data_IF_546099749021
#
_entry.id   IF_546099749021
#
_cell.length_a   1.000
_cell.length_b   1.000
_cell.length_c   1.000
_cell.angle_alpha   90.00
_cell.angle_beta   90.00
_cell.angle_gamma   90.00
#
_symmetry.space_group_name_H-M   'P 1'
#
loop_
_entity.id
_entity.type
_entity.pdbx_description
1 polymer ?
#
# COMPACT_ATOMS: atom_id res chain seq x y z
N UNK A 1 -11.18 -56.98 10.85
CA UNK A 1 -10.60 -56.22 9.67
C UNK A 1 -11.03 -55.58 9.11
N UNK A 2 -11.14 -54.25 9.07
CA UNK A 2 -10.56 -53.01 9.10
C UNK A 2 -9.86 -52.75 7.91
N UNK A 3 -10.77 -52.00 7.15
CA UNK A 3 -10.49 -50.79 6.54
C UNK A 3 -11.31 -49.58 6.49
N UNK A 4 -10.30 -48.93 7.20
CA UNK A 4 -10.57 -47.53 7.44
C UNK A 4 -10.23 -46.69 6.19
N UNK A 5 -11.27 -46.08 5.70
CA UNK A 5 -10.96 -45.09 4.36
C UNK A 5 -11.15 -43.90 4.81
N UNK A 6 -9.93 -43.18 5.23
CA UNK A 6 -9.57 -42.17 5.51
C UNK A 6 -9.67 -40.85 4.42
N UNK A 7 -10.40 -40.52 3.31
CA UNK A 7 -10.37 -39.78 2.67
C UNK A 7 -9.87 -38.54 3.43
N UNK A 8 -8.39 -38.05 3.60
CA UNK A 8 -8.30 -36.61 3.63
C UNK A 8 -8.80 -35.41 3.17
N UNK A 9 -9.66 -34.95 3.75
CA UNK A 9 -10.16 -33.83 3.17
C UNK A 9 -9.07 -32.15 3.55
N UNK A 10 -8.07 -32.41 2.05
CA UNK A 10 -7.23 -31.16 2.71
C UNK A 10 -8.35 -29.56 2.41
N UNK A 11 -8.51 -29.44 3.41
CA UNK A 11 -9.20 -27.69 3.50
C UNK A 11 -7.97 -26.70 3.57
N UNK A 12 -8.05 -26.42 1.79
CA UNK A 12 -6.81 -25.38 1.46
C UNK A 12 -7.97 -24.04 1.85
N UNK A 13 -8.55 -23.80 3.47
CA UNK A 13 -9.14 -22.55 3.72
C UNK A 13 -7.69 -21.59 3.40
N UNK A 14 -7.23 -20.78 2.25
CA UNK A 14 -6.75 -19.76 1.88
C UNK A 14 -7.21 -18.35 2.73
N UNK A 15 -6.70 -18.50 3.68
CA UNK A 15 -6.76 -16.65 3.91
C UNK A 15 -6.25 -16.40 2.55
N UNK A 16 -7.43 -15.41 1.94
CA UNK A 16 -7.14 -14.21 0.77
C UNK A 16 -6.61 -12.92 1.65
N UNK A 17 -4.94 -13.32 1.77
CA UNK A 17 -4.21 -12.46 2.04
C UNK A 17 -4.70 -11.16 2.07
N UNK A 18 -4.80 -10.25 3.01
CA UNK A 18 -5.21 -8.50 2.83
C UNK A 18 -3.78 -8.15 2.17
N UNK A 19 -4.63 -7.69 0.73
CA UNK A 19 -4.02 -7.09 -0.53
C UNK A 19 -3.97 -5.63 -1.43
N UNK A 20 -2.88 -4.66 -2.00
CA UNK A 20 -3.30 -3.87 -2.83
C UNK A 20 -3.11 -4.81 -4.25
N UNK A 21 -4.95 -5.01 -4.64
CA UNK A 21 -5.07 -4.89 -5.97
C UNK A 21 -4.92 -4.14 -6.64
N UNK A 22 -4.06 -4.09 -8.26
CA UNK A 22 -3.82 -3.16 -9.16
C UNK A 22 -4.98 -2.86 -9.40
N UNK A 23 -5.16 -1.08 -9.22
CA UNK A 23 -6.46 -0.10 -9.91
C UNK A 23 -5.98 0.19 -11.20
N UNK A 24 -7.03 -0.35 -12.17
CA UNK A 24 -6.78 -0.63 -13.69
C UNK A 24 -6.56 0.95 -14.14
N UNK A 25 -7.24 2.00 -13.41
CA UNK A 25 -6.87 3.48 -13.89
C UNK A 25 -4.89 3.74 -13.99
N UNK A 26 -4.25 3.31 -13.07
CA UNK A 26 -3.24 3.43 -12.70
C UNK A 26 -2.30 2.70 -14.02
N UNK A 27 -1.39 3.90 -14.44
CA UNK A 27 -0.85 3.85 -15.59
C UNK A 27 0.74 2.38 -14.87
N UNK A 28 0.87 2.40 -13.53
CA UNK A 28 1.68 1.16 -13.00
C UNK A 28 0.79 -0.30 -13.02
N UNK A 29 -0.01 -0.67 -13.47
CA UNK A 29 -0.43 -1.64 -13.89
C UNK A 29 -0.05 -3.02 -14.64
N UNK A 30 0.74 -1.67 -15.99
CA UNK A 30 1.64 -2.39 -17.31
C UNK A 30 2.83 -2.24 -16.31
N UNK A 31 3.54 -1.84 -15.76
CA UNK A 31 4.57 -2.40 -14.83
C UNK A 31 4.75 -3.43 -13.88
N UNK A 32 3.63 -3.69 -13.41
CA UNK A 32 3.17 -4.63 -12.40
C UNK A 32 2.86 -5.98 -13.17
N UNK A 33 2.19 -5.89 -14.39
CA UNK A 33 1.69 -7.10 -15.33
C UNK A 33 3.17 -7.44 -15.94
N UNK A 34 4.11 -6.80 -16.50
CA UNK A 34 5.69 -6.95 -16.57
C UNK A 34 6.22 -7.49 -15.53
N UNK A 35 6.83 -7.11 -14.33
CA UNK A 35 6.84 -7.72 -13.40
C UNK A 35 6.62 -8.98 -13.40
N UNK A 36 5.11 -9.48 -13.05
CA UNK A 36 4.34 -10.66 -13.06
C UNK A 36 4.53 -11.74 -14.13
N UNK A 37 4.68 -11.06 -15.18
CA UNK A 37 5.08 -12.09 -16.46
C UNK A 37 6.80 -12.35 -16.39
N UNK A 38 7.55 -11.73 -15.78
CA UNK A 38 9.02 -11.79 -15.81
C UNK A 38 9.25 -13.18 -14.46
N UNK A 39 8.58 -12.70 -14.17
CA UNK A 39 8.52 -13.99 -12.76
C UNK A 39 7.95 -15.13 -12.82
N UNK A 40 7.17 -15.24 -13.49
CA UNK A 40 6.60 -16.46 -14.08
C UNK A 40 7.55 -16.85 -14.93
N UNK A 41 8.24 -16.32 -16.16
CA UNK A 41 9.01 -17.19 -16.68
C UNK A 41 10.23 -17.88 -15.69
N UNK A 42 10.52 -16.98 -15.18
CA UNK A 42 12.06 -17.21 -13.98
C UNK A 42 11.65 -18.38 -13.31
N UNK A 43 10.23 -18.63 -12.82
CA UNK A 43 9.80 -19.66 -12.03
C UNK A 43 9.77 -20.85 -13.04
N UNK A 44 9.13 -20.66 -14.24
CA UNK A 44 9.51 -21.47 -15.37
C UNK A 44 10.49 -21.90 -15.67
N UNK A 45 11.40 -21.34 -15.62
CA UNK A 45 13.00 -21.71 -16.42
C UNK A 45 13.92 -22.17 -14.80
N UNK A 46 13.02 -22.06 -13.74
CA UNK A 46 13.64 -22.86 -12.23
C UNK A 46 12.64 -24.45 -12.04
N UNK A 47 11.85 -24.81 -13.20
CA UNK A 47 11.00 -26.04 -13.24
C UNK A 47 10.13 -26.11 -12.14
N UNK A 48 9.72 -24.53 -11.40
CA UNK A 48 8.58 -24.65 -10.16
C UNK A 48 7.24 -24.72 -10.98
N UNK A 49 6.78 -25.68 -9.94
CA UNK A 49 5.06 -25.07 -10.29
C UNK A 49 4.43 -23.83 -9.28
N UNK A 50 3.36 -23.55 -9.63
CA UNK A 50 3.11 -22.38 -8.82
C UNK A 50 2.63 -22.95 -7.45
N UNK A 51 2.26 -23.65 -7.05
CA UNK A 51 2.30 -24.49 -5.83
C UNK A 51 3.27 -24.85 -4.93
N UNK A 52 4.27 -25.56 -5.87
CA UNK A 52 5.93 -25.78 -5.23
C UNK A 52 6.46 -24.38 -4.37
N UNK A 53 6.34 -23.02 -6.24
CA UNK A 53 6.95 -21.75 -5.67
C UNK A 53 6.47 -21.63 -4.43
N UNK A 54 4.92 -21.48 -4.40
CA UNK A 54 4.11 -20.22 -3.24
C UNK A 54 4.84 -21.42 -1.66
N UNK A 55 4.94 -22.31 -1.86
CA UNK A 55 5.29 -23.15 -0.33
C UNK A 55 6.60 -22.94 -0.43
N UNK A 56 7.97 -22.63 -1.18
CA UNK A 56 9.09 -21.90 -1.06
C UNK A 56 9.38 -20.79 -0.36
N UNK A 57 8.14 -19.73 -0.99
CA UNK A 57 8.66 -18.71 -0.11
C UNK A 57 8.00 -18.67 1.04
N UNK A 58 6.48 -19.10 1.54
CA UNK A 58 6.05 -19.49 2.53
C UNK A 58 4.40 -18.43 1.91
N UNK A 59 3.89 -18.93 1.19
CA UNK A 59 2.77 -17.70 0.37
C UNK A 59 1.66 -19.13 -0.79
N UNK A 60 0.68 -18.75 -0.51
CA UNK A 60 -0.45 -19.79 -0.92
C UNK A 60 -0.09 -19.60 -2.60
N UNK A 61 -0.42 -20.43 -3.06
CA UNK A 61 -0.72 -20.59 -4.83
C UNK A 61 -1.78 -19.39 -5.19
N UNK A 62 -3.01 -19.60 -4.71
CA UNK A 62 -3.49 -18.11 -5.04
C UNK A 62 -2.90 -17.09 -5.34
N UNK A 63 -2.02 -16.61 -4.29
CA UNK A 63 -1.17 -15.39 -4.43
C UNK A 63 -0.28 -15.34 -5.39
N UNK A 64 0.19 -16.39 -5.65
CA UNK A 64 1.14 -16.43 -7.00
C UNK A 64 0.67 -16.32 -8.33
N UNK A 65 -0.72 -16.94 -8.32
CA UNK A 65 -1.75 -16.44 -9.20
C UNK A 65 -2.01 -14.74 -9.78
N UNK A 66 -2.19 -14.40 -8.63
CA UNK A 66 -2.15 -12.99 -8.75
C UNK A 66 -1.46 -12.27 -8.81
N UNK A 67 -0.09 -12.60 -8.17
CA UNK A 67 0.82 -11.53 -8.53
C UNK A 67 1.81 -11.56 -10.45
N UNK A 68 1.32 -13.23 -10.45
CA UNK A 68 1.52 -13.51 -11.64
C UNK A 68 1.02 -13.03 -12.91
N UNK A 69 -0.28 -12.84 -13.07
CA UNK A 69 -1.37 -12.35 -13.48
C UNK A 69 -0.97 -10.73 -13.48
N UNK A 70 -0.56 -9.93 -12.80
CA UNK A 70 -0.75 -8.48 -12.68
C UNK A 70 -1.83 -7.77 -11.59
N UNK A 71 -2.67 -8.84 -11.52
CA UNK A 71 -3.74 -8.25 -10.25
C UNK A 71 -3.53 -7.81 -9.18
N UNK A 72 -2.10 -8.55 -8.50
CA UNK A 72 -1.77 -7.85 -7.23
C UNK A 72 -0.46 -7.23 -7.00
N UNK A 73 -0.17 -6.17 -6.21
CA UNK A 73 0.97 -4.97 -6.20
C UNK A 73 1.80 -6.04 -5.06
N UNK A 74 3.16 -7.38 -5.49
CA UNK A 74 3.39 -7.80 -4.41
C UNK A 74 4.39 -6.55 -3.29
N UNK A 75 4.35 -7.24 -2.34
CA UNK A 75 5.12 -6.23 -0.97
C UNK A 75 6.75 -6.64 -1.21
N UNK A 76 7.46 -5.78 -0.80
CA UNK A 76 9.06 -5.84 -1.10
C UNK A 76 9.57 -6.89 0.05
N UNK A 77 9.28 -7.18 0.90
CA UNK A 77 9.51 -8.74 1.15
C UNK A 77 9.12 -9.97 0.43
N UNK A 78 8.17 -9.67 -0.28
CA UNK A 78 7.84 -10.88 -1.54
C UNK A 78 8.92 -11.07 -2.43
N UNK A 79 9.48 -9.47 -3.11
CA UNK A 79 10.42 -9.95 -4.01
C UNK A 79 11.78 -10.05 -3.48
N UNK A 80 12.07 -10.16 -1.97
CA UNK A 80 13.30 -10.78 -1.45
C UNK A 80 13.31 -12.37 -1.59
N UNK A 81 12.56 -12.67 -0.94
CA UNK A 81 12.07 -13.88 -0.94
C UNK A 81 12.19 -14.85 -2.27
N UNK A 82 11.65 -14.04 -3.29
CA UNK A 82 11.50 -14.71 -4.63
C UNK A 82 12.82 -14.62 -5.45
N UNK A 83 13.51 -13.70 -4.95
CA UNK A 83 14.82 -13.32 -5.31
C UNK A 83 16.02 -14.44 -5.05
N UNK A 84 15.82 -14.73 -4.03
CA UNK A 84 16.43 -15.51 -3.29
C UNK A 84 15.93 -17.45 -3.40
N UNK A 85 14.87 -17.90 -3.56
CA UNK A 85 14.40 -18.67 -4.10
C UNK A 85 14.79 -18.81 -5.62
N UNK A 86 14.33 -18.06 -6.54
CA UNK A 86 14.89 -18.20 -7.73
C UNK A 86 16.31 -18.13 -8.15
N UNK A 87 17.55 -17.52 -6.86
CA UNK A 87 18.55 -17.22 -7.53
C UNK A 87 19.24 -16.31 -8.34
N UNK A 88 18.10 -15.21 -8.36
CA UNK A 88 18.40 -14.29 -9.56
C UNK A 88 18.89 -13.29 -9.26
N UNK A 89 20.04 -13.29 -8.09
CA UNK A 89 21.35 -12.42 -8.15
C UNK A 89 21.09 -10.94 -7.57
N UNK A 90 19.82 -10.73 -7.40
CA UNK A 90 19.48 -9.42 -6.59
C UNK A 90 18.50 -8.38 -7.82
N UNK A 91 18.51 -8.80 -9.09
CA UNK A 91 17.80 -8.61 -10.49
C UNK A 91 16.09 -8.38 -9.69
N UNK A 92 15.66 -9.05 -9.35
CA UNK A 92 14.26 -9.39 -9.19
C UNK A 92 13.97 -7.93 -7.72
N UNK A 93 15.30 -7.95 -6.74
CA UNK A 93 15.38 -7.27 -5.47
C UNK A 93 15.57 -5.76 -6.06
N UNK A 94 16.27 -5.68 -7.23
CA UNK A 94 16.04 -4.19 -7.71
C UNK A 94 14.97 -3.45 -8.43
N UNK A 95 13.94 -4.35 -8.31
CA UNK A 95 13.25 -3.46 -9.08
C UNK A 95 12.06 -3.38 -7.56
N UNK A 96 12.15 -3.45 -6.75
CA UNK A 96 11.32 -3.28 -5.66
C UNK A 96 11.24 -1.71 -5.47
N UNK A 97 11.88 -0.72 -5.83
CA UNK A 97 11.81 0.74 -5.87
C UNK A 97 10.94 1.08 -6.91
N UNK A 98 10.86 0.49 -7.94
CA UNK A 98 9.80 0.68 -9.21
C UNK A 98 8.15 -0.04 -8.67
N UNK A 99 7.95 -0.68 -7.97
CA UNK A 99 7.11 -1.56 -7.64
C UNK A 99 6.36 -0.97 -6.03
N UNK A 100 7.52 -0.41 -5.22
CA UNK A 100 7.20 0.06 -4.37
C UNK A 100 6.56 1.76 -4.98
N UNK A 101 6.96 2.16 -6.07
CA UNK A 101 6.24 3.40 -6.42
C UNK A 101 4.56 3.43 -7.02
N UNK A 102 4.43 2.45 -7.94
CA UNK A 102 3.77 1.61 -8.20
C UNK A 102 2.37 1.10 -7.35
N UNK A 103 2.82 1.26 -6.13
CA UNK A 103 1.57 1.01 -5.13
C UNK A 103 1.09 2.39 -5.13
N UNK A 104 1.58 3.89 -5.06
CA UNK A 104 1.08 4.49 -4.68
C UNK A 104 -0.10 5.23 -5.81
N UNK A 105 -1.34 5.63 -5.59
CA UNK A 105 -2.12 6.36 -6.15
C UNK A 105 -1.64 7.46 -7.80
N UNK A 106 -2.07 7.09 -8.63
CA UNK A 106 -1.42 8.30 -9.71
C UNK A 106 -1.17 9.70 -9.51
N UNK A 107 -2.42 10.50 -8.53
CA UNK A 107 -2.77 11.73 -8.56
C UNK A 107 -1.00 11.77 -7.34
N UNK A 108 -1.39 10.91 -6.05
CA UNK A 108 0.00 11.28 -5.25
C UNK A 108 1.17 11.14 -5.93
N UNK A 109 1.60 10.07 -6.45
CA UNK A 109 2.92 10.06 -7.00
C UNK A 109 3.49 11.37 -8.18
N UNK A 110 2.42 11.63 -8.92
CA UNK A 110 2.38 12.82 -9.60
C UNK A 110 2.80 14.19 -8.91
N UNK A 111 2.01 14.14 -7.70
CA UNK A 111 2.37 15.32 -6.56
C UNK A 111 3.79 14.99 -6.05
N UNK A 112 4.29 14.11 -5.43
CA UNK A 112 5.62 13.49 -4.61
C UNK A 112 6.70 14.12 -5.73
N UNK A 113 6.77 13.84 -7.41
CA UNK A 113 7.40 14.27 -8.33
C UNK A 113 7.73 15.67 -8.42
N UNK A 114 6.64 16.68 -8.44
CA UNK A 114 6.12 17.94 -8.22
C UNK A 114 7.02 18.35 -7.04
N UNK A 115 6.74 18.14 -5.61
CA UNK A 115 7.10 18.29 -4.67
C UNK A 115 8.70 17.86 -4.81
N UNK A 116 9.03 17.32 -4.97
CA UNK A 116 10.23 16.72 -5.66
C UNK A 116 11.50 17.54 -5.94
N UNK A 117 10.78 18.31 -6.68
CA UNK A 117 11.04 19.29 -7.57
C UNK A 117 10.96 20.88 -7.43
N UNK A 118 10.44 20.96 -6.50
CA UNK A 118 9.74 22.47 -6.40
C UNK A 118 10.99 23.04 -5.40
N UNK A 119 11.02 24.21 -5.96
CA UNK A 119 11.57 25.26 -5.03
C UNK A 119 11.03 25.79 -3.61
N UNK A 120 9.59 26.08 -4.90
CA UNK A 120 9.40 26.65 -2.77
C UNK A 120 7.46 26.10 -3.00
N UNK A 121 6.77 25.76 -1.90
CA UNK A 121 5.40 24.95 -1.84
C UNK A 121 4.49 26.18 -0.82
N UNK A 122 3.55 26.68 -1.65
CA UNK A 122 2.90 27.54 -0.88
C UNK A 122 1.58 26.54 -0.73
N UNK A 123 0.85 26.47 0.52
CA UNK A 123 -0.06 25.72 0.56
C UNK A 123 -1.75 26.57 1.31
N UNK A 124 -2.83 26.74 1.22
CA UNK A 124 -4.02 27.53 1.59
C UNK A 124 -4.76 26.56 2.30
N UNK A 125 -4.71 25.88 3.43
CA UNK A 125 -5.88 24.78 4.27
C UNK A 125 -6.97 25.28 5.25
N UNK A 126 -8.13 25.00 4.78
CA UNK A 126 -9.51 25.92 5.04
C UNK A 126 -9.76 24.82 6.68
N UNK A 127 -9.82 23.88 6.15
CA UNK A 127 -10.99 22.52 6.86
C UNK A 127 -10.04 21.30 7.60
N UNK A 128 -8.90 21.22 7.18
CA UNK A 128 -7.93 19.77 7.61
C UNK A 128 -6.82 20.63 8.02
N UNK A 129 -5.93 19.85 8.68
CA UNK A 129 -4.27 20.30 8.39
C UNK A 129 -3.74 19.74 6.99
N UNK A 130 -2.93 20.72 6.63
CA UNK A 130 -2.64 20.17 5.03
C UNK A 130 -1.49 18.96 5.42
N UNK A 131 -1.43 18.35 4.20
CA UNK A 131 -1.31 16.48 4.20
C UNK A 131 0.36 16.26 4.74
N UNK A 132 1.36 17.40 4.37
CA UNK A 132 2.94 17.79 4.69
C UNK A 132 3.11 17.32 6.24
N UNK A 133 2.27 18.43 7.28
CA UNK A 133 1.81 18.71 8.67
C UNK A 133 1.27 17.65 9.12
N UNK A 134 0.76 16.55 8.66
CA UNK A 134 -0.17 15.56 9.63
C UNK A 134 0.68 14.64 9.67
N UNK A 135 0.54 13.95 11.16
CA UNK A 135 1.09 12.96 11.99
C UNK A 135 0.46 11.60 11.27
N UNK A 136 1.27 10.66 11.27
CA UNK A 136 0.63 9.40 11.26
C UNK A 136 -0.74 8.98 11.49
N UNK A 137 -1.18 9.48 12.68
CA UNK A 137 -2.89 8.90 13.51
C UNK A 137 -3.27 10.09 13.01
N UNK A 138 -3.52 11.69 13.11
CA UNK A 138 -4.06 12.14 11.78
C UNK A 138 -4.37 12.05 10.55
N UNK A 139 -3.62 11.04 9.77
CA UNK A 139 -3.47 11.06 8.32
C UNK A 139 -4.69 9.60 8.39
N UNK A 140 -4.28 9.04 9.30
CA UNK A 140 -5.30 7.67 9.01
C UNK A 140 -6.65 8.07 9.98
N UNK A 141 -7.17 9.06 10.76
CA UNK A 141 -8.14 9.13 11.38
C UNK A 141 -9.32 9.70 10.46
N UNK A 142 -8.48 10.97 9.61
CA UNK A 142 -8.97 11.27 8.60
C UNK A 142 -9.28 10.27 7.41
N UNK A 143 -8.40 9.51 7.06
CA UNK A 143 -8.31 8.65 5.96
C UNK A 143 -9.99 7.85 6.06
N UNK A 144 -9.97 7.14 7.34
CA UNK A 144 -11.02 6.54 7.90
C UNK A 144 -12.22 7.12 7.76
N UNK A 145 -12.46 8.30 7.88
CA UNK A 145 -13.91 9.34 7.47
C UNK A 145 -14.61 9.45 6.02
N UNK A 146 -13.42 8.37 4.85
CA UNK A 146 -13.71 8.64 3.96
C UNK A 146 -15.36 8.04 3.37
N UNK A 147 -15.80 7.98 2.33
CA UNK A 147 -17.19 7.13 2.30
C UNK A 147 -17.24 7.25 1.13
N UNK A 148 -17.30 5.96 0.03
CA UNK A 148 -17.53 4.60 1.25
C UNK A 148 -16.14 4.04 1.57
N UNK A 149 -16.56 3.29 2.40
CA UNK A 149 -15.60 3.21 3.02
C UNK A 149 -14.56 2.42 2.78
N UNK A 150 -13.18 3.16 2.82
CA UNK A 150 -12.21 2.15 2.68
C UNK A 150 -11.43 0.73 3.48
N UNK A 151 -11.24 0.03 3.06
CA UNK A 151 -10.49 -1.47 3.53
C UNK A 151 -9.53 -1.48 4.49
N UNK A 152 -8.94 -2.21 5.28
CA UNK A 152 -8.08 -1.54 6.01
C UNK A 152 -6.34 -1.40 5.29
N UNK A 153 -6.68 -2.40 4.63
CA UNK A 153 -5.19 -2.47 3.47
C UNK A 153 -5.41 -1.12 2.78
N UNK A 154 -6.25 -0.55 2.21
CA UNK A 154 -5.95 1.13 1.44
C UNK A 154 -5.61 2.09 2.23
N UNK A 155 -6.52 2.05 3.63
CA UNK A 155 -6.29 2.90 4.88
C UNK A 155 -4.80 2.80 5.46
N UNK A 156 -4.05 1.62 5.52
CA UNK A 156 -2.63 1.44 5.47
C UNK A 156 -1.93 2.29 4.28
N UNK A 157 -2.52 1.79 3.11
CA UNK A 157 -1.76 2.41 1.99
C UNK A 157 -1.63 3.86 1.59
N UNK A 158 -2.93 4.69 2.07
CA UNK A 158 -2.96 5.88 1.69
C UNK A 158 -2.10 6.82 3.36
N UNK A 159 -2.12 6.35 4.19
CA UNK A 159 -1.27 6.52 5.11
C UNK A 159 0.09 6.22 4.96
N UNK A 160 0.64 5.62 4.46
CA UNK A 160 1.81 5.07 3.93
C UNK A 160 2.74 6.25 2.60
N UNK A 161 1.70 6.41 1.94
CA UNK A 161 1.22 7.51 1.23
C UNK A 161 1.88 8.88 1.32
N UNK A 162 0.40 8.86 2.31
CA UNK A 162 0.74 9.96 3.18
C UNK A 162 2.21 10.41 3.90
N UNK A 163 2.76 9.80 4.18
CA UNK A 163 4.28 9.74 5.50
C UNK A 163 5.30 9.83 4.58
N UNK A 164 4.84 8.72 3.04
CA UNK A 164 6.37 8.86 2.21
C UNK A 164 6.68 10.65 1.65
N UNK A 165 5.71 11.26 1.96
CA UNK A 165 6.04 12.83 2.08
C UNK A 165 6.50 13.79 1.95
N UNK A 166 7.18 13.32 3.70
CA UNK A 166 7.44 13.64 4.93
C UNK A 166 9.03 14.16 5.11
N UNK A 167 10.19 13.40 3.82
CA UNK A 167 11.55 13.70 3.56
C UNK A 167 11.41 14.65 3.00
N UNK A 168 10.62 15.49 2.23
CA UNK A 168 10.88 17.00 1.92
C UNK A 168 11.26 18.20 2.79
N UNK A 169 11.03 17.74 4.07
CA UNK A 169 11.42 18.46 5.14
C UNK A 169 13.31 18.12 5.46
N UNK A 170 13.70 17.71 4.88
CA UNK A 170 15.11 17.00 4.89
C UNK A 170 15.92 17.05 4.08
N UNK A 171 15.10 17.51 2.46
CA UNK A 171 16.05 18.05 1.38
C UNK A 171 17.26 18.87 1.92
N UNK A 172 18.19 19.02 1.20
CA UNK A 172 19.46 20.19 0.89
C UNK A 172 19.48 20.70 -0.58
N UNK A 173 19.20 21.58 -1.14
CA UNK A 173 18.76 22.66 -0.21
C UNK A 173 17.06 22.55 -0.50
N UNK A 174 16.35 22.58 1.15
CA UNK A 174 15.17 22.57 1.46
C UNK A 174 14.70 23.62 0.11
N UNK A 175 13.19 23.11 -0.20
CA UNK A 175 12.18 24.70 -0.79
C UNK A 175 11.89 25.14 0.41
N UNK A 176 11.46 26.47 -0.07
CA UNK A 176 10.72 27.60 0.79
C UNK A 176 9.16 26.84 1.17
N UNK A 177 8.97 26.58 2.13
CA UNK A 177 7.71 26.00 2.77
C UNK A 177 6.67 27.20 3.28
N UNK A 178 5.33 27.56 2.71
CA UNK A 178 4.29 28.22 3.49
C UNK A 178 3.33 27.59 3.56
N UNK A 179 3.27 27.40 4.64
CA UNK A 179 1.50 27.11 4.91
C UNK A 179 0.30 27.85 6.13
N UNK A 180 -0.54 28.39 5.66
CA UNK A 180 -1.51 29.29 5.74
C UNK A 180 -2.62 28.18 5.96
N UNK A 181 -3.23 28.17 7.33
CA UNK A 181 -4.27 27.65 7.60
C UNK A 181 -4.99 27.97 9.04
N UNK A 182 -6.26 28.21 8.71
CA UNK A 182 -7.50 28.53 9.66
C UNK A 182 -7.66 27.61 11.04
N UNK A 183 -7.60 28.47 11.62
CA UNK A 183 -7.56 28.18 13.34
C UNK A 183 -8.61 26.76 13.43
N UNK A 184 -9.76 26.84 12.36
CA UNK A 184 -10.71 25.70 12.28
C UNK A 184 -10.41 24.19 12.41
N UNK A 185 -9.17 24.26 11.93
CA UNK A 185 -8.48 22.46 11.48
C UNK A 185 -7.38 22.63 12.94
N UNK A 186 -7.37 23.45 13.66
CA UNK A 186 -6.70 23.25 15.29
C UNK A 186 -7.50 22.76 15.94
N UNK A 187 -8.80 23.65 16.29
CA UNK A 187 -9.75 23.32 16.89
C UNK A 187 -11.35 22.38 16.89
N UNK A 188 -11.08 21.38 15.58
CA UNK A 188 -11.95 20.49 15.27
C UNK A 188 -10.96 19.16 15.84
N UNK A 189 -11.97 18.17 17.14
CA UNK A 189 -11.14 16.76 17.40
C UNK A 189 -11.51 16.20 16.14
N UNK A 190 -10.29 15.58 15.45
CA UNK A 190 -10.51 14.41 14.76
C UNK A 190 -11.14 13.39 15.76
N UNK A 191 -11.71 12.62 14.60
CA UNK A 191 -12.87 11.23 15.10
C UNK A 191 -11.99 10.29 16.60
N UNK A 192 -11.28 10.58 16.80
CA UNK A 192 -10.53 9.65 17.59
C UNK A 192 -11.45 9.78 18.63
N UNK A 193 -11.70 11.51 19.36
CA UNK A 193 -12.21 11.81 20.56
C UNK A 193 -13.78 11.97 20.20
N UNK A 194 -14.46 11.69 19.27
CA UNK A 194 -15.66 11.69 19.20
C UNK A 194 -16.17 10.17 20.03
N UNK A 195 -15.65 9.34 19.62
CA UNK A 195 -15.92 8.23 20.57
C UNK A 195 -16.09 8.36 21.95
N UNK A 196 -15.55 9.47 22.31
CA UNK A 196 -15.51 9.35 23.84
C UNK A 196 -16.21 10.19 24.21
N UNK A 197 -16.89 11.15 23.37
CA UNK A 197 -18.44 12.13 23.48
C UNK A 197 -19.53 12.08 22.93
N UNK A 198 -19.21 10.57 22.76
CA UNK A 198 -21.00 9.50 22.38
C UNK A 198 -21.95 10.05 23.57
N UNK A 199 -21.55 10.06 24.32
CA UNK A 199 -22.57 10.66 25.65
C UNK A 199 -22.72 12.15 26.05
N UNK A 200 -23.32 12.67 24.72
CA UNK A 200 -23.93 13.82 25.34
C UNK A 200 -24.94 14.07 23.99
N UNK A 201 -26.57 14.09 24.43
CA UNK A 201 -27.89 14.57 23.07
C UNK A 201 -27.51 16.48 23.26
N UNK A 202 -27.03 16.67 23.22
CA UNK A 202 -26.72 18.47 23.98
C UNK A 202 -26.36 19.59 22.55
N UNK A 203 -25.90 18.70 21.07
CA UNK A 203 -25.01 20.07 20.18
C UNK A 203 -26.31 19.91 19.06
N UNK A 204 -27.75 19.93 18.99
CA UNK A 204 -28.49 20.44 17.73
C UNK A 204 -30.12 21.09 18.88
N UNK A 205 -29.58 22.52 19.22
CA UNK A 205 -30.86 23.31 18.83
C UNK A 205 -30.34 24.78 18.87
#
# INVERSE_FOLDING_TARGET
MSVDGERAEHAAEGADEPGWDVDPENDSAAVVAALGHQLKLWREAAGLRPAEFGAAIGYGENLIYKVEGGKRIPRPEFLDKVDEVLGAGGKIAAMKKDIAEARYPKKVRDLAKLEAQAVEVGAYGNHNLHGLLQTEEYARALIETWRPAYSEDEVERMVAARMARRPIFDRSPAPALTFVQEEVTLAVPSEAEWSCASSLNACWR
#
